data_IF_421462172469
#
_entry.id   IF_421462172469
#
_cell.length_a   1.000
_cell.length_b   1.000
_cell.length_c   1.000
_cell.angle_alpha   90.00
_cell.angle_beta   90.00
_cell.angle_gamma   90.00
#
_symmetry.space_group_name_H-M   'P 1'
#
loop_
_entity.id
_entity.type
_entity.pdbx_description
1 polymer ?
#
# COMPACT_ATOMS: atom_id res chain seq x y z
N UNK A 1 -29.37 0.65 -13.57
CA UNK A 1 -28.84 1.49 -14.89
C UNK A 1 -28.09 2.41 -14.45
N UNK A 2 -27.84 2.50 -13.56
CA UNK A 2 -27.44 4.37 -13.37
C UNK A 2 -25.65 3.65 -12.90
N UNK A 3 -25.51 2.95 -12.17
CA UNK A 3 -24.11 2.28 -11.98
C UNK A 3 -23.08 1.98 -13.01
N UNK A 4 -23.12 1.59 -14.33
CA UNK A 4 -22.82 1.31 -15.12
C UNK A 4 -21.88 2.65 -16.15
N UNK A 5 -23.26 3.73 -16.57
CA UNK A 5 -22.71 4.91 -16.64
C UNK A 5 -21.53 5.82 -16.22
N UNK A 6 -22.17 5.89 -14.52
CA UNK A 6 -21.14 6.19 -13.67
C UNK A 6 -20.05 5.59 -13.58
N UNK A 7 -19.91 4.04 -13.74
CA UNK A 7 -18.32 4.15 -14.09
C UNK A 7 -17.73 4.25 -15.16
N UNK A 8 -18.29 4.22 -16.43
CA UNK A 8 -17.36 4.60 -17.65
C UNK A 8 -17.25 5.84 -17.84
N UNK A 9 -18.02 7.05 -16.88
CA UNK A 9 -17.45 8.46 -17.06
C UNK A 9 -16.42 8.48 -16.02
N UNK A 10 -16.35 7.59 -15.06
CA UNK A 10 -15.63 7.33 -14.12
C UNK A 10 -14.14 7.35 -14.77
N UNK A 11 -14.14 5.79 -15.35
CA UNK A 11 -12.80 5.81 -15.59
C UNK A 11 -12.16 6.32 -16.97
N UNK A 12 -13.30 7.38 -17.68
CA UNK A 12 -12.51 8.19 -18.88
C UNK A 12 -12.38 9.33 -18.40
N UNK A 13 -12.77 9.59 -17.21
CA UNK A 13 -12.29 10.54 -16.46
C UNK A 13 -10.55 10.80 -15.98
N UNK A 14 -10.75 9.64 -15.71
CA UNK A 14 -9.57 8.98 -15.45
C UNK A 14 -8.64 9.13 -16.84
N UNK A 15 -8.73 7.51 -17.84
CA UNK A 15 -8.12 8.14 -18.77
C UNK A 15 -7.61 9.89 -19.34
N UNK A 16 -8.51 10.65 -19.74
CA UNK A 16 -8.47 11.57 -19.72
C UNK A 16 -7.13 12.51 -19.17
N UNK A 17 -7.41 12.31 -17.32
CA UNK A 17 -6.47 12.79 -16.60
C UNK A 17 -4.89 12.43 -16.98
N UNK A 18 -4.96 10.97 -17.07
CA UNK A 18 -3.91 9.94 -17.69
C UNK A 18 -3.09 10.49 -18.97
N UNK A 19 -4.09 10.97 -20.14
CA UNK A 19 -3.59 11.62 -21.05
C UNK A 19 -3.07 12.78 -21.31
N UNK A 20 -3.58 13.87 -20.16
CA UNK A 20 -3.30 14.94 -19.58
C UNK A 20 -1.76 14.78 -18.85
N UNK A 21 -1.83 14.07 -17.88
CA UNK A 21 -0.65 13.75 -17.28
C UNK A 21 0.38 13.06 -18.24
N UNK A 22 0.25 12.59 -19.25
CA UNK A 22 1.06 11.37 -20.25
C UNK A 22 1.80 12.98 -20.67
N UNK A 23 1.36 14.13 -21.48
CA UNK A 23 1.37 15.32 -21.69
C UNK A 23 2.06 16.12 -21.07
N UNK A 24 1.91 16.36 -19.80
CA UNK A 24 2.34 17.68 -18.62
C UNK A 24 3.98 17.16 -18.34
N UNK A 25 4.15 15.77 -17.83
CA UNK A 25 5.18 15.15 -17.13
C UNK A 25 5.65 14.18 -17.69
N UNK A 26 5.39 13.04 -18.04
CA UNK A 26 6.36 11.69 -19.10
C UNK A 26 5.12 11.11 -19.46
N UNK A 27 5.39 10.54 -20.82
CA UNK A 27 4.77 9.50 -21.49
C UNK A 27 4.68 7.77 -20.65
N UNK A 28 5.23 7.86 -19.88
CA UNK A 28 5.37 6.44 -19.13
C UNK A 28 3.94 6.78 -18.07
N UNK A 29 3.76 7.59 -17.56
CA UNK A 29 2.45 7.43 -16.68
C UNK A 29 1.07 6.73 -17.20
N UNK A 30 1.11 6.36 -18.75
CA UNK A 30 -0.02 5.54 -19.32
C UNK A 30 -0.03 4.12 -18.56
N UNK A 31 1.69 4.04 -17.53
CA UNK A 31 1.54 2.73 -17.03
C UNK A 31 0.72 2.58 -15.89
N UNK A 32 0.13 3.82 -15.55
CA UNK A 32 0.07 4.15 -13.85
C UNK A 32 -1.76 3.90 -13.79
N UNK A 33 -2.60 4.62 -14.95
CA UNK A 33 -3.99 4.02 -15.48
C UNK A 33 -3.92 1.98 -16.07
N UNK A 34 -2.92 1.69 -16.83
CA UNK A 34 -3.02 0.51 -17.15
C UNK A 34 -3.02 -0.08 -15.81
N UNK A 35 -2.15 -0.02 -15.06
CA UNK A 35 -1.92 -0.89 -13.48
C UNK A 35 -3.05 -0.70 -12.97
N UNK A 36 -3.80 0.65 -12.41
CA UNK A 36 -4.86 0.71 -11.87
C UNK A 36 -6.17 0.08 -12.25
N UNK A 37 -6.21 0.10 -13.84
CA UNK A 37 -7.72 -0.45 -14.55
C UNK A 37 -7.29 -1.66 -15.07
N UNK A 38 -6.21 -2.20 -15.23
CA UNK A 38 -5.67 -3.43 -15.53
C UNK A 38 -6.12 -4.79 -15.00
N UNK A 39 -7.01 -4.77 -14.03
CA UNK A 39 -7.77 -5.98 -13.03
C UNK A 39 -9.01 -5.69 -13.59
N UNK A 40 -9.87 -4.50 -13.58
CA UNK A 40 -10.86 -4.01 -13.71
C UNK A 40 -11.06 -4.83 -15.51
N UNK A 41 -10.31 -3.95 -15.99
CA UNK A 41 -10.38 -4.11 -17.86
C UNK A 41 -10.24 -6.05 -17.80
N UNK A 42 -9.01 -6.10 -17.78
CA UNK A 42 -9.31 -7.57 -17.99
C UNK A 42 -10.46 -8.62 -17.34
N UNK A 43 -11.41 -8.20 -16.39
CA UNK A 43 -12.26 -8.71 -16.17
C UNK A 43 -13.64 -8.45 -17.27
N UNK A 44 -13.57 -7.43 -17.49
CA UNK A 44 -14.70 -6.92 -18.38
C UNK A 44 -14.23 -7.31 -20.18
N UNK A 45 -12.92 -7.77 -19.93
CA UNK A 45 -12.66 -8.68 -21.13
C UNK A 45 -13.46 -10.38 -21.45
N UNK A 46 -13.51 -10.53 -19.47
CA UNK A 46 -13.88 -12.16 -19.45
C UNK A 46 -12.49 -12.80 -19.12
N UNK A 47 -11.48 -12.35 -18.74
CA UNK A 47 -9.82 -13.39 -18.81
C UNK A 47 -10.18 -13.35 -17.16
N UNK A 48 -10.86 -12.58 -16.59
CA UNK A 48 -10.46 -12.89 -14.93
C UNK A 48 -12.14 -13.36 -14.88
N UNK A 49 -12.12 -13.93 -13.69
CA UNK A 49 -13.30 -14.70 -12.75
C UNK A 49 -14.19 -13.85 -12.57
N UNK A 50 -15.38 -13.71 -13.23
CA UNK A 50 -16.31 -12.70 -12.21
C UNK A 50 -16.24 -12.73 -10.60
N UNK A 51 -15.83 -11.38 -10.21
CA UNK A 51 -15.99 -10.98 -8.40
C UNK A 51 -17.21 -11.23 -7.94
N UNK A 52 -17.71 -11.95 -6.67
CA UNK A 52 -18.73 -11.58 -6.16
C UNK A 52 -19.32 -10.46 -6.14
N UNK A 53 -20.29 -9.95 -5.52
CA UNK A 53 -20.95 -8.59 -5.15
C UNK A 53 -20.29 -8.10 -4.36
N UNK A 54 -19.74 -8.68 -3.10
CA UNK A 54 -18.71 -7.98 -2.10
C UNK A 54 -17.53 -7.64 -2.64
N UNK A 55 -17.17 -9.06 -3.35
CA UNK A 55 -15.29 -8.36 -3.59
C UNK A 55 -15.66 -7.38 -4.73
N UNK A 56 -16.06 -7.48 -5.81
CA UNK A 56 -16.19 -5.77 -6.37
C UNK A 56 -16.86 -4.73 -5.72
N UNK A 57 -17.44 -4.80 -4.92
CA UNK A 57 -17.61 -3.62 -3.80
C UNK A 57 -16.12 -3.23 -3.32
N UNK A 58 -15.47 -4.49 -2.08
CA UNK A 58 -14.06 -3.63 -1.77
C UNK A 58 -13.43 -3.64 -3.52
N UNK A 59 -13.31 -4.15 -3.91
CA UNK A 59 -12.28 -3.94 -5.24
C UNK A 59 -12.62 -2.23 -5.48
N UNK A 60 -13.38 -1.64 -5.57
CA UNK A 60 -13.92 -0.81 -6.13
C UNK A 60 -13.58 0.32 -4.76
N UNK A 61 -13.76 0.31 -3.19
CA UNK A 61 -13.39 1.17 -2.27
C UNK A 61 -11.39 1.32 -2.40
N UNK A 62 -11.00 -0.32 -2.25
CA UNK A 62 -9.54 -0.18 -2.65
C UNK A 62 -8.57 0.15 -3.61
N UNK A 63 -9.61 0.17 -4.95
CA UNK A 63 -9.36 1.49 -6.29
C UNK A 63 -9.48 2.65 -5.62
N UNK A 64 -10.52 3.13 -5.21
CA UNK A 64 -10.49 4.57 -4.63
C UNK A 64 -9.45 4.83 -3.71
N UNK A 65 -9.53 4.49 -3.01
CA UNK A 65 -8.42 4.59 -1.34
C UNK A 65 -6.68 4.34 -2.01
N UNK A 66 -6.39 3.40 -2.85
CA UNK A 66 -5.36 3.80 -3.83
C UNK A 66 -4.85 4.68 -4.69
N UNK A 67 -6.14 5.05 -4.96
CA UNK A 67 -6.33 6.79 -6.04
C UNK A 67 -5.87 7.84 -5.08
N UNK A 68 -6.50 8.18 -3.59
CA UNK A 68 -6.34 9.15 -2.71
C UNK A 68 -5.06 9.40 -2.54
N UNK A 69 -4.12 7.83 -2.35
CA UNK A 69 -2.85 7.75 -1.79
C UNK A 69 -1.59 8.04 -3.13
N UNK A 70 -2.08 7.83 -3.80
CA UNK A 70 -1.55 8.17 -5.39
C UNK A 70 -1.50 10.26 -5.28
N UNK A 71 -2.73 10.82 -5.30
CA UNK A 71 -2.85 11.94 -5.25
C UNK A 71 -2.24 12.68 -3.95
N UNK A 72 -2.33 12.05 -2.41
CA UNK A 72 -1.46 12.76 -1.77
C UNK A 72 0.04 12.83 -1.94
N UNK A 73 0.44 11.75 -2.23
CA UNK A 73 1.87 11.23 -2.92
C UNK A 73 2.56 12.46 -3.93
N UNK A 74 1.47 12.77 -4.80
CA UNK A 74 1.85 14.12 -5.99
C UNK A 74 1.79 15.34 -5.40
N UNK A 75 0.48 15.49 -4.50
CA UNK A 75 0.63 16.98 -3.48
C UNK A 75 1.87 17.04 -2.85
N UNK A 76 2.19 15.88 -2.21
CA UNK A 76 3.40 16.06 -1.27
C UNK A 76 4.79 16.32 -1.94
N UNK A 77 4.97 15.59 -3.15
CA UNK A 77 6.22 15.90 -3.92
C UNK A 77 5.91 17.18 -4.74
N UNK A 78 5.15 17.45 -4.86
CA UNK A 78 4.75 19.28 -5.54
C UNK A 78 5.13 20.05 -4.71
N UNK A 79 4.42 19.81 -2.94
CA UNK A 79 4.45 20.55 -1.90
C UNK A 79 5.61 21.00 -1.55
N UNK A 80 6.82 19.79 -1.65
CA UNK A 80 8.56 19.92 -1.27
C UNK A 80 9.33 20.55 -2.52
N UNK A 81 8.69 20.63 -3.62
CA UNK A 81 9.29 21.64 -5.07
C UNK A 81 9.84 20.55 -5.33
N UNK A 82 9.66 19.14 -5.53
CA UNK A 82 10.70 18.86 -6.17
C UNK A 82 10.32 18.57 -8.04
N UNK A 83 11.40 18.55 -8.62
CA UNK A 83 10.97 18.30 -9.78
C UNK A 83 10.90 16.70 -10.17
N UNK A 84 9.75 16.43 -10.60
CA UNK A 84 9.42 14.97 -11.23
C UNK A 84 10.38 14.57 -12.28
N UNK A 85 11.46 13.45 -11.65
CA UNK A 85 12.19 12.70 -12.32
C UNK A 85 11.68 11.20 -13.14
N UNK A 86 12.35 10.63 -13.96
CA UNK A 86 12.10 9.14 -14.71
C UNK A 86 11.86 8.25 -13.41
N UNK A 87 12.52 8.57 -11.80
CA UNK A 87 12.48 7.48 -10.95
C UNK A 87 11.02 7.54 -10.27
N UNK A 88 11.07 9.15 -9.53
CA UNK A 88 9.43 8.99 -9.30
C UNK A 88 8.09 8.61 -9.84
N UNK A 89 8.29 8.09 -11.22
CA UNK A 89 7.69 7.64 -11.71
C UNK A 89 7.51 6.29 -11.42
N UNK A 90 8.22 5.30 -11.04
CA UNK A 90 8.33 4.42 -9.89
C UNK A 90 7.62 4.16 -8.69
N UNK A 91 7.98 5.22 -7.71
CA UNK A 91 6.98 5.77 -6.74
C UNK A 91 5.45 6.13 -7.03
N UNK A 92 4.77 6.56 -7.89
CA UNK A 92 3.62 6.83 -8.31
C UNK A 92 2.97 5.94 -8.81
N UNK A 93 3.70 4.95 -9.18
CA UNK A 93 2.97 3.59 -9.88
C UNK A 93 2.98 2.64 -8.87
N UNK A 94 3.81 2.21 -7.78
CA UNK A 94 3.82 1.36 -7.44
C UNK A 94 2.99 1.27 -5.60
N UNK A 95 3.47 2.37 -5.04
CA UNK A 95 2.43 3.34 -3.95
C UNK A 95 1.18 3.19 -4.05
N UNK A 96 0.47 3.06 -5.21
CA UNK A 96 -1.39 2.76 -5.36
C UNK A 96 -1.61 1.31 -5.84
N UNK A 97 -0.64 0.61 -6.12
CA UNK A 97 -0.79 -0.86 -6.12
C UNK A 97 -0.62 -1.51 -4.80
N UNK A 98 0.20 -1.21 -4.09
CA UNK A 98 0.50 -1.47 -2.84
C UNK A 98 -0.46 -1.05 -2.10
N UNK A 99 -0.85 0.39 -2.11
CA UNK A 99 -2.15 0.67 -1.29
C UNK A 99 -3.67 -0.27 -1.69
N UNK A 100 -3.66 -0.72 -3.07
CA UNK A 100 -4.73 -1.07 -3.17
C UNK A 100 -4.83 -2.38 -2.47
N UNK A 101 -3.16 -2.92 -2.82
CA UNK A 101 -3.27 -4.35 -2.45
C UNK A 101 -3.65 -4.73 -0.45
N UNK A 102 -3.02 -3.69 -0.35
CA UNK A 102 -2.87 -3.86 1.41
C UNK A 102 -4.57 -3.67 1.51
N UNK A 103 -4.58 -2.67 1.16
CA UNK A 103 -6.39 -2.36 1.84
C UNK A 103 -7.31 -2.81 1.26
N UNK A 104 -7.59 -4.09 -0.05
CA UNK A 104 -8.44 -5.09 -0.25
C UNK A 104 -8.08 -6.17 0.37
N UNK A 105 -7.08 -6.73 1.02
CA UNK A 105 -6.41 -7.57 1.93
C UNK A 105 -7.23 -7.30 3.21
N UNK A 106 -6.99 -6.23 4.03
CA UNK A 106 -7.38 -5.47 4.95
C UNK A 106 -9.00 -5.84 5.27
N UNK A 107 -9.48 -5.57 3.85
CA UNK A 107 -11.03 -5.60 3.60
C UNK A 107 -11.77 -6.63 3.61
N UNK A 108 -10.97 -7.84 2.80
CA UNK A 108 -11.35 -9.03 2.29
C UNK A 108 -11.23 -9.89 3.62
N UNK A 109 -10.24 -10.13 4.29
CA UNK A 109 -10.10 -11.20 5.18
C UNK A 109 -10.40 -10.69 6.55
N UNK A 110 -10.25 -12.15 7.63
CA UNK A 110 -10.98 -11.55 8.93
C UNK A 110 -9.55 -10.74 9.56
N UNK A 111 -10.06 -9.92 10.53
CA UNK A 111 -8.83 -9.36 11.38
C UNK A 111 -7.90 -9.72 11.38
N UNK A 112 -7.45 -11.38 11.77
CA UNK A 112 -6.00 -11.77 12.33
C UNK A 112 -5.29 -11.98 11.63
N UNK A 113 -6.20 -12.52 10.23
CA UNK A 113 -5.30 -13.39 9.14
C UNK A 113 -4.72 -11.75 8.50
N UNK A 114 -5.84 -10.98 8.66
CA UNK A 114 -5.09 -9.40 7.58
C UNK A 114 -4.04 -8.92 8.11
N UNK A 115 -3.86 -9.19 9.91
CA UNK A 115 -2.73 -8.48 10.55
C UNK A 115 -1.22 -9.39 10.37
N UNK A 116 -1.57 -10.92 10.66
CA UNK A 116 -0.79 -11.97 9.99
C UNK A 116 -0.32 -11.41 8.87
N UNK A 117 -0.88 -11.47 7.66
CA UNK A 117 -0.45 -11.17 6.28
C UNK A 117 0.30 -10.18 5.81
N UNK A 118 -0.07 -8.75 6.73
CA UNK A 118 0.80 -7.44 6.62
C UNK A 118 1.74 -7.81 7.49
N UNK A 119 2.16 -8.21 8.60
CA UNK A 119 3.39 -8.39 9.42
C UNK A 119 4.09 -9.36 8.94
N UNK A 120 3.86 -10.60 8.40
CA UNK A 120 4.35 -11.68 8.10
C UNK A 120 5.29 -11.19 6.94
N UNK A 121 4.58 -10.76 5.71
CA UNK A 121 5.07 -10.40 4.27
C UNK A 121 6.40 -9.85 4.89
N UNK A 122 6.27 -8.08 5.38
CA UNK A 122 6.87 -7.04 5.14
C UNK A 122 7.87 -7.82 6.49
N UNK A 123 7.76 -9.00 7.47
CA UNK A 123 9.14 -8.82 8.36
C UNK A 123 9.85 -10.00 7.32
N UNK A 124 9.16 -10.65 6.66
CA UNK A 124 9.78 -12.17 5.49
C UNK A 124 10.65 -11.12 4.63
N UNK A 125 10.04 -10.26 3.95
CA UNK A 125 11.11 -9.48 3.30
C UNK A 125 12.25 -8.19 3.47
N UNK A 126 11.73 -7.59 4.77
CA UNK A 126 12.94 -7.40 5.57
C UNK A 126 13.68 -8.19 5.70
N UNK A 127 13.70 -9.20 6.50
CA UNK A 127 14.70 -10.02 7.13
C UNK A 127 15.63 -10.67 6.00
N UNK A 128 14.48 -11.14 4.99
CA UNK A 128 15.48 -11.85 3.75
C UNK A 128 16.66 -10.47 2.89
N UNK A 129 16.11 -9.16 2.70
CA UNK A 129 17.13 -7.97 2.70
C UNK A 129 18.35 -8.05 3.62
N UNK A 130 17.91 -7.94 5.02
CA UNK A 130 18.86 -7.83 5.85
C UNK A 130 20.11 -9.13 5.97
N UNK A 131 19.25 -10.38 5.52
CA UNK A 131 20.39 -11.63 5.68
C UNK A 131 21.18 -11.22 4.28
N UNK A 132 20.35 -11.29 3.00
CA UNK A 132 20.98 -11.20 1.63
C UNK A 132 22.41 -9.54 1.73
N UNK A 133 21.97 -8.86 2.49
CA UNK A 133 23.04 -7.87 2.74
C UNK A 133 24.08 -7.80 3.78
N UNK A 134 24.40 -8.70 4.70
CA UNK A 134 25.30 -8.83 5.70
C UNK A 134 25.66 -10.66 5.67
N UNK A 135 25.43 -11.19 5.10
CA UNK A 135 25.46 -12.73 5.43
C UNK A 135 24.37 -13.31 6.90
N UNK A 136 25.59 -14.43 7.18
CA UNK A 136 25.61 -14.73 8.54
C UNK A 136 26.64 -14.47 9.45
N UNK A 137 26.34 -12.93 10.35
CA UNK A 137 27.10 -11.85 10.97
C UNK A 137 26.22 -11.49 12.19
N UNK A 138 27.41 -11.05 13.17
CA UNK A 138 26.75 -10.27 14.08
C UNK A 138 25.82 -8.88 13.61
N UNK A 139 26.28 -8.56 12.87
CA UNK A 139 25.46 -7.40 12.26
C UNK A 139 24.38 -8.03 11.54
N UNK A 140 24.01 -9.05 11.06
CA UNK A 140 22.63 -9.53 10.57
C UNK A 140 21.75 -9.73 11.78
N UNK A 141 22.48 -9.60 12.85
CA UNK A 141 21.35 -10.50 14.15
C UNK A 141 20.81 -8.86 14.83
N UNK A 142 21.44 -7.99 14.85
CA UNK A 142 21.59 -6.09 15.32
C UNK A 142 20.43 -6.10 14.28
N UNK A 143 20.65 -5.93 13.04
CA UNK A 143 19.45 -5.51 11.85
C UNK A 143 18.67 -5.93 11.32
N UNK A 144 18.45 -7.54 12.19
CA UNK A 144 17.02 -8.18 12.16
C UNK A 144 16.08 -7.57 13.58
N UNK A 145 16.32 -7.35 14.37
CA UNK A 145 15.63 -6.83 15.66
C UNK A 145 14.85 -5.44 15.65
N UNK A 146 14.59 -4.67 14.51
CA UNK A 146 13.71 -3.79 14.01
C UNK A 146 12.42 -4.88 13.49
N UNK A 147 12.87 -6.02 12.68
CA UNK A 147 11.75 -6.66 12.14
C UNK A 147 10.95 -7.87 12.84
N UNK A 148 12.21 -8.24 13.92
CA UNK A 148 11.40 -9.34 14.87
C UNK A 148 10.35 -8.54 15.69
N UNK A 149 10.92 -6.94 16.35
CA UNK A 149 10.43 -6.40 17.08
C UNK A 149 8.43 -6.28 16.71
N UNK A 150 8.78 -5.36 14.96
CA UNK A 150 7.38 -5.47 14.29
C UNK A 150 6.97 -6.97 14.49
N UNK A 151 7.29 -8.05 13.98
CA UNK A 151 6.48 -9.51 14.42
C UNK A 151 5.68 -9.72 15.91
N UNK A 152 6.73 -9.37 16.92
CA UNK A 152 6.40 -9.16 17.86
C UNK A 152 4.99 -7.82 18.50
N UNK A 153 4.91 -7.00 18.34
CA UNK A 153 4.53 -6.34 17.64
C UNK A 153 3.16 -6.96 17.07
N UNK A 154 3.17 -7.15 16.07
CA UNK A 154 1.87 -7.72 15.39
C UNK A 154 1.42 -9.06 16.03
N UNK A 155 2.16 -9.48 16.63
CA UNK A 155 1.21 -11.15 16.61
C UNK A 155 0.87 -10.41 18.20
N UNK A 156 1.42 -9.84 19.19
CA UNK A 156 0.40 -9.66 20.18
C UNK A 156 -0.79 -8.88 20.13
N UNK A 157 -0.63 -7.62 19.07
CA UNK A 157 -1.85 -7.11 18.49
C UNK A 157 -3.08 -7.65 18.31
N UNK A 158 -2.84 -8.80 17.94
CA UNK A 158 -4.44 -9.72 17.85
C UNK A 158 -5.02 -10.14 18.72
N UNK A 159 -4.45 -10.36 19.88
CA UNK A 159 -4.82 -10.30 21.52
C UNK A 159 -5.78 -9.27 22.34
N UNK A 160 -3.86 -8.39 22.02
CA UNK A 160 -4.33 -6.67 23.25
C UNK A 160 -4.41 -5.86 22.08
N UNK A 161 -5.34 -4.88 22.10
CA UNK A 161 -5.38 -3.34 21.45
C UNK A 161 -4.31 -2.86 21.70
N UNK A 162 -3.82 -2.62 23.07
CA UNK A 162 -2.78 -1.54 23.18
C UNK A 162 -1.37 -2.08 22.50
N UNK A 163 -1.21 -2.87 22.19
CA UNK A 163 -0.01 -3.79 21.04
C UNK A 163 0.12 -2.93 20.12
N UNK A 164 -1.21 -2.11 19.30
CA UNK A 164 -1.36 -1.39 18.42
C UNK A 164 -0.17 -0.08 18.21
N UNK A 165 -0.29 0.41 19.85
CA UNK A 165 0.28 1.65 19.78
C UNK A 165 1.83 1.38 19.74
N UNK A 166 2.07 0.29 19.70
CA UNK A 166 3.57 -0.51 19.69
C UNK A 166 3.99 -0.51 18.13
N UNK A 167 2.73 -0.58 17.24
CA UNK A 167 2.67 -0.49 15.64
C UNK A 167 3.06 0.40 15.86
N UNK A 168 2.13 1.42 15.55
CA UNK A 168 2.38 2.87 15.74
C UNK A 168 3.64 3.90 15.50
N UNK A 169 4.11 3.61 17.24
CA UNK A 169 5.69 3.49 17.66
C UNK A 169 6.89 3.34 16.76
N UNK A 170 6.53 2.03 15.82
CA UNK A 170 7.44 1.24 15.31
C UNK A 170 7.39 2.25 14.14
N UNK A 171 6.42 2.47 13.56
CA UNK A 171 6.13 3.93 11.82
C UNK A 171 6.49 4.61 12.88
N UNK A 172 6.25 5.34 13.66
CA UNK A 172 7.20 6.76 13.92
C UNK A 172 8.56 6.66 13.39
N UNK A 173 9.15 5.63 14.40
CA UNK A 173 10.76 5.81 14.66
C UNK A 173 11.26 5.40 13.32
N UNK A 174 10.64 4.80 12.84
CA UNK A 174 10.93 3.96 10.69
C UNK A 174 10.99 5.75 10.20
N UNK A 175 9.73 6.22 10.46
CA UNK A 175 9.32 7.82 9.95
C UNK A 175 10.75 8.90 10.01
N UNK A 176 11.05 8.96 11.18
CA UNK A 176 12.53 9.60 11.76
C UNK A 176 13.59 9.18 11.34
N UNK A 177 13.73 7.79 10.57
CA UNK A 177 15.12 7.47 9.98
C UNK A 177 15.13 8.00 8.45
N UNK A 178 13.89 7.92 8.11
CA UNK A 178 13.72 8.60 6.76
C UNK A 178 13.01 9.90 6.47
N UNK A 179 12.88 10.52 7.30
CA UNK A 179 12.31 12.33 6.98
C UNK A 179 13.40 13.24 6.16
N UNK A 180 14.73 12.87 6.41
CA UNK A 180 15.36 13.85 5.98
C UNK A 180 15.89 13.07 4.26
N UNK A 181 15.59 11.84 3.74
CA UNK A 181 15.67 11.29 2.59
C UNK A 181 14.30 11.10 1.55
N UNK A 182 13.11 11.72 2.66
CA UNK A 182 11.47 11.53 2.09
C UNK A 182 11.26 12.16 0.61
N UNK A 183 12.49 12.71 0.50
CA UNK A 183 12.20 13.84 -0.90
C UNK A 183 12.37 12.94 -2.01
N UNK A 184 13.80 12.00 -2.07
CA UNK A 184 14.08 11.03 -2.67
C UNK A 184 12.87 9.94 -3.23
N UNK A 185 12.93 9.78 -4.45
CA UNK A 185 11.90 8.52 -4.92
C UNK A 185 12.31 7.31 -4.48
N UNK A 186 13.23 6.65 -4.25
CA UNK A 186 13.65 5.36 -3.81
C UNK A 186 13.33 5.02 -2.17
N UNK A 187 14.27 6.09 -1.68
CA UNK A 187 13.67 6.52 -0.18
C UNK A 187 12.44 6.44 0.46
N UNK A 188 11.60 7.13 -0.32
CA UNK A 188 10.03 7.34 0.12
C UNK A 188 9.34 6.16 -0.62
N UNK A 189 9.97 5.15 -1.53
CA UNK A 189 9.06 4.25 -1.98
C UNK A 189 9.40 3.23 -0.56
N UNK A 190 10.61 2.96 -0.20
CA UNK A 190 11.10 1.81 0.55
C UNK A 190 10.26 2.29 2.11
N UNK A 191 10.45 3.08 2.56
CA UNK A 191 9.30 4.14 3.24
C UNK A 191 7.96 3.84 3.83
N UNK A 192 7.11 3.83 2.37
CA UNK A 192 5.91 3.55 2.25
C UNK A 192 6.19 2.08 2.47
N UNK A 193 6.48 0.57 1.78
CA UNK A 193 6.33 -0.04 1.60
C UNK A 193 6.73 -0.57 3.36
N UNK A 194 7.67 -0.29 3.64
CA UNK A 194 7.71 -0.65 5.65
C UNK A 194 6.56 -0.40 6.30
N UNK A 195 6.28 1.11 6.10
CA UNK A 195 5.42 2.00 6.86
C UNK A 195 3.95 1.44 6.69
N UNK A 196 3.31 1.57 5.70
CA UNK A 196 2.11 0.89 4.65
C UNK A 196 1.35 -0.41 5.82
N UNK A 197 1.91 -1.73 5.81
CA UNK A 197 1.42 -2.74 6.48
C UNK A 197 1.60 -2.90 7.49
N UNK A 198 2.90 -1.79 8.51
CA UNK A 198 2.46 -2.06 10.07
C UNK A 198 1.35 -0.89 10.54
N UNK A 199 1.06 0.13 9.68
CA UNK A 199 -0.27 1.02 9.94
C UNK A 199 -1.55 0.60 9.64
N UNK A 200 -1.30 -0.02 8.60
CA UNK A 200 -2.68 -1.08 8.23
C UNK A 200 -2.86 -2.15 9.51
N UNK A 201 -1.88 -2.54 10.05
CA UNK A 201 -2.16 -3.75 10.92
C UNK A 201 -2.57 -2.99 12.01
N UNK A 202 -2.10 -1.89 12.54
CA UNK A 202 -2.29 -1.10 13.82
C UNK A 202 -3.82 -0.50 13.70
N UNK A 203 -4.36 -0.27 12.75
CA UNK A 203 -5.91 0.47 12.70
C UNK A 203 -6.50 -0.89 12.54
N UNK A 204 -6.32 -1.83 11.60
CA UNK A 204 -7.56 -3.16 11.82
C UNK A 204 -7.10 -3.67 13.29
N UNK A 205 -5.63 -3.70 14.25
CA UNK A 205 -6.51 -3.88 15.35
C UNK A 205 -7.28 -3.53 16.45
N UNK A 206 -7.23 -1.94 15.76
CA UNK A 206 -8.23 -0.95 16.80
C UNK A 206 -9.79 -0.95 15.97
N UNK A 207 -9.63 -1.61 14.39
CA UNK A 207 -11.30 -1.89 14.21
C UNK A 207 -12.02 -2.61 15.38
N UNK A 208 -12.90 -2.53 15.55
CA UNK A 208 -14.09 -3.12 16.21
C UNK A 208 -14.26 -4.57 15.11
N UNK A 209 -14.47 -5.49 15.12
CA UNK A 209 -14.77 -6.74 14.45
C UNK A 209 -16.22 -6.45 14.49
N UNK A 210 -16.71 -6.13 13.26
CA UNK A 210 -17.97 -6.00 13.19
C UNK A 210 -18.52 -7.44 12.32
N UNK A 211 -17.97 -8.38 12.81
CA UNK A 211 -18.27 -9.78 12.48
C UNK A 211 -18.90 -10.16 14.14
N UNK A 212 -20.04 -9.09 14.26
CA UNK A 212 -21.22 -9.78 15.42
C UNK A 212 -21.92 -11.29 14.61
N UNK A 213 -21.11 -12.70 15.28
CA UNK A 213 -22.15 -13.27 16.01
C UNK A 213 -23.29 -13.80 14.66
N UNK A 214 -23.20 -14.42 13.61
CA UNK A 214 -24.16 -15.64 13.37
C UNK A 214 -23.31 -16.85 13.16
#
# INVERSE_FOLDING_TARGET
MTGRNVRLLLSLAFIIIAIWLMKAVNQWFVFLVAGVFLFPLLRDFGILKDLDERERYLDAISSRIALIATVLVVLFQIGLKNQLSGDDFFVIVLIPIVTKALVFIGMCLPKEKAINYYIRVLVIIYLGFVLLSHGISAVTLIESLPGIAVLIFGELSKRWKWFSLGLFGMAGLITSQFIDNITRPIPLLVYYLITSPIVLAGIRTLMHDRVSQE
#
